data_IF_208015973052
#
_entry.id   IF_208015973052
#
_cell.length_a   1.000
_cell.length_b   1.000
_cell.length_c   1.000
_cell.angle_alpha   90.00
_cell.angle_beta   90.00
_cell.angle_gamma   90.00
#
_symmetry.space_group_name_H-M   'P 1'
#
loop_
_entity.id
_entity.type
_entity.pdbx_description
1 polymer ?
#
# COMPACT_ATOMS: atom_id res chain seq x y z
N UNK A 1 7.40 0.45 9.68
CA UNK A 1 7.33 -0.15 8.96
C UNK A 1 7.92 0.30 7.41
N UNK A 2 8.30 -0.13 6.07
CA UNK A 2 8.90 0.39 4.99
C UNK A 2 8.31 -0.21 4.27
N UNK A 3 8.29 0.12 3.17
CA UNK A 3 7.72 -0.23 1.76
C UNK A 3 8.78 -0.41 0.68
N UNK A 4 9.90 -1.33 0.38
CA UNK A 4 10.57 -1.51 -0.53
C UNK A 4 9.95 -1.74 -2.00
N UNK A 5 10.09 -0.75 -3.01
CA UNK A 5 9.43 -0.25 -4.27
C UNK A 5 10.18 -0.68 -5.58
N UNK A 6 9.42 -1.34 -6.93
CA UNK A 6 10.13 -1.17 -8.03
C UNK A 6 10.53 0.36 -8.38
N UNK A 7 11.28 1.14 -8.91
CA UNK A 7 11.55 2.57 -8.97
C UNK A 7 10.66 2.51 -10.29
N UNK A 8 10.56 1.17 -11.41
CA UNK A 8 9.70 1.48 -12.28
C UNK A 8 8.41 0.31 -12.21
N UNK A 9 7.37 0.60 -11.84
CA UNK A 9 6.09 -0.46 -11.98
C UNK A 9 4.31 0.11 -12.33
N UNK A 10 3.65 -0.35 -12.16
CA UNK A 10 2.41 -0.43 -12.11
C UNK A 10 1.69 -1.23 -11.40
N UNK A 11 0.18 -0.92 -11.00
CA UNK A 11 -0.60 -2.12 -10.47
C UNK A 11 -0.02 -2.47 -8.87
N UNK A 12 1.12 -1.93 -8.34
CA UNK A 12 1.63 -2.64 -6.85
C UNK A 12 2.29 -3.82 -7.18
N UNK A 13 2.89 -4.15 -8.14
CA UNK A 13 3.59 -5.41 -8.82
C UNK A 13 4.82 -5.09 -7.69
N UNK A 14 5.67 -6.29 -6.95
CA UNK A 14 6.75 -5.99 -6.71
C UNK A 14 7.10 -5.43 -5.19
N UNK A 15 5.54 -4.99 -4.62
CA UNK A 15 6.07 -4.16 -3.22
C UNK A 15 6.06 -5.16 -2.43
N UNK A 16 7.40 -4.79 -2.02
CA UNK A 16 7.49 -5.30 -0.50
C UNK A 16 7.16 -4.84 0.77
N UNK A 17 6.39 -5.20 1.78
CA UNK A 17 6.48 -4.41 2.79
C UNK A 17 7.08 -5.10 4.27
N UNK A 18 8.11 -4.12 4.64
CA UNK A 18 9.18 -4.66 5.74
C UNK A 18 8.58 -4.11 7.34
N UNK A 19 8.62 -5.28 8.10
CA UNK A 19 8.56 -4.39 9.41
C UNK A 19 9.27 -5.38 10.11
N UNK A 20 10.11 -3.88 11.53
CA UNK A 20 10.76 -5.20 12.61
C UNK A 20 9.99 -5.30 13.55
N UNK A 21 10.19 -6.79 14.37
CA UNK A 21 9.40 -7.33 15.17
C UNK A 21 9.53 -7.14 16.53
N UNK A 22 10.76 -6.72 16.13
CA UNK A 22 11.52 -6.57 17.92
C UNK A 22 12.86 -7.51 17.88
N UNK A 23 13.79 -7.10 19.04
CA UNK A 23 15.80 -7.55 19.15
C UNK A 23 16.12 -8.04 18.21
N UNK A 24 16.28 -7.34 16.98
CA UNK A 24 16.74 -7.49 15.59
C UNK A 24 16.41 -8.72 15.02
N UNK A 25 14.84 -8.72 15.19
CA UNK A 25 14.41 -9.73 14.05
C UNK A 25 13.10 -9.02 13.20
N UNK A 26 13.10 -9.30 12.00
CA UNK A 26 12.60 -8.39 10.58
C UNK A 26 11.49 -9.40 10.00
N UNK A 27 10.23 -8.84 9.73
CA UNK A 27 9.68 -9.82 8.69
C UNK A 27 9.64 -8.89 7.23
N UNK A 28 9.28 -9.69 6.23
CA UNK A 28 8.60 -9.04 5.33
C UNK A 28 7.31 -9.35 4.24
N UNK A 29 6.79 -9.10 4.17
CA UNK A 29 5.43 -9.09 2.81
C UNK A 29 6.05 -9.16 1.22
N UNK A 30 5.80 -10.00 0.53
CA UNK A 30 5.76 -9.73 -0.94
C UNK A 30 4.65 -10.82 -1.39
N UNK A 31 3.87 -9.96 -2.35
CA UNK A 31 2.51 -10.76 -2.54
C UNK A 31 1.64 -11.12 -1.08
N UNK A 32 1.13 -12.55 -0.84
CA UNK A 32 0.65 -13.43 -0.05
C UNK A 32 1.72 -14.37 0.69
N UNK A 33 3.26 -13.74 0.41
CA UNK A 33 4.15 -14.46 0.93
C UNK A 33 4.84 -13.64 1.91
N UNK A 34 4.92 -14.51 3.37
CA UNK A 34 5.74 -13.51 4.69
C UNK A 34 6.75 -14.19 4.72
N UNK A 35 8.03 -13.78 4.96
CA UNK A 35 9.05 -14.64 5.64
C UNK A 35 9.88 -13.90 7.03
N UNK A 36 9.99 -14.28 7.45
CA UNK A 36 10.82 -13.65 8.98
C UNK A 36 12.04 -13.85 8.76
N UNK A 37 13.12 -13.06 9.62
CA UNK A 37 14.49 -12.94 9.74
C UNK A 37 14.77 -12.73 11.11
N UNK A 38 16.26 -13.44 11.49
CA UNK A 38 16.48 -12.97 12.62
C UNK A 38 17.45 -11.76 12.72
N UNK A 39 18.02 -11.24 11.26
CA UNK A 39 19.13 -10.58 11.17
C UNK A 39 18.11 -9.47 9.98
N UNK A 40 19.20 -7.98 9.60
CA UNK A 40 18.81 -7.24 8.79
C UNK A 40 19.45 -7.70 7.68
N UNK A 41 20.20 -8.48 7.92
CA UNK A 41 21.63 -9.10 6.52
C UNK A 41 20.53 -10.21 5.67
N UNK A 42 20.59 -11.17 6.99
CA UNK A 42 19.72 -12.32 6.05
C UNK A 42 18.20 -11.39 4.88
N UNK A 43 17.60 -10.79 5.93
CA UNK A 43 16.37 -10.05 5.40
C UNK A 43 17.19 -9.55 3.96
N UNK A 44 17.91 -8.64 4.28
CA UNK A 44 18.56 -7.82 2.78
C UNK A 44 18.64 -8.57 1.77
N UNK A 45 19.33 -9.53 1.86
CA UNK A 45 20.03 -10.65 0.62
C UNK A 45 18.76 -11.48 0.34
N UNK A 46 18.00 -11.54 0.75
CA UNK A 46 16.47 -12.40 0.65
C UNK A 46 15.66 -11.08 -0.37
N UNK A 47 15.80 -9.90 0.17
CA UNK A 47 15.18 -8.96 -0.79
C UNK A 47 15.97 -8.97 -2.15
N UNK A 48 17.05 -8.88 -1.81
CA UNK A 48 18.20 -8.45 -3.28
C UNK A 48 18.10 -9.58 -4.23
N UNK A 49 17.75 -11.09 -3.95
CA UNK A 49 17.42 -11.92 -4.65
C UNK A 49 15.82 -12.17 -5.68
N UNK A 50 15.39 -11.35 -4.64
CA UNK A 50 14.07 -11.17 -5.24
C UNK A 50 13.64 -9.71 -6.13
N UNK A 51 14.86 -8.89 -5.80
CA UNK A 51 14.81 -7.87 -6.65
C UNK A 51 15.31 -7.52 -7.88
N UNK A 52 16.52 -8.90 -8.38
CA UNK A 52 17.24 -9.08 -9.38
C UNK A 52 18.20 -8.19 -9.83
N UNK A 53 18.28 -7.23 -9.34
CA UNK A 53 19.21 -6.14 -9.28
C UNK A 53 18.86 -4.94 -10.19
N UNK A 54 17.13 -5.18 -10.04
CA UNK A 54 16.35 -3.96 -10.46
C UNK A 54 16.48 -3.07 -9.37
N UNK A 55 16.45 -1.29 -9.69
CA UNK A 55 16.08 -0.35 -9.11
C UNK A 55 15.03 -0.27 -8.29
N UNK A 56 15.21 -0.11 -6.62
CA UNK A 56 13.99 -0.02 -5.95
C UNK A 56 14.32 1.19 -4.74
N UNK A 57 13.01 1.39 -4.56
CA UNK A 57 13.30 3.03 -3.37
C UNK A 57 12.31 2.49 -2.43
N UNK A 58 13.07 2.94 -1.40
CA UNK A 58 12.40 2.53 -0.18
C UNK A 58 11.70 3.88 0.62
N UNK A 59 10.42 3.04 1.15
CA UNK A 59 9.31 4.10 1.20
C UNK A 59 9.01 4.47 2.76
N UNK A 60 9.35 5.52 3.95
CA UNK A 60 8.58 4.90 4.93
C UNK A 60 7.10 4.99 4.51
N UNK A 61 6.14 3.84 5.51
CA UNK A 61 5.15 3.48 5.28
C UNK A 61 4.26 4.15 6.63
N UNK A 62 3.23 4.45 6.61
CA UNK A 62 1.72 4.73 6.83
C UNK A 62 1.04 3.69 7.40
N UNK A 63 0.46 3.41 8.90
CA UNK A 63 -0.46 2.66 8.98
C UNK A 63 -2.08 3.27 8.26
N UNK A 64 -2.35 2.45 7.18
CA UNK A 64 -3.53 2.49 6.83
C UNK A 64 -4.79 2.34 7.59
N UNK A 65 -5.70 2.68 7.28
CA UNK A 65 -7.47 2.81 7.82
C UNK A 65 -7.70 1.22 7.01
N UNK A 66 -8.47 0.44 7.67
CA UNK A 66 -9.35 -0.46 7.54
C UNK A 66 -10.64 -0.66 7.49
N UNK A 67 -11.24 -1.19 6.84
CA UNK A 67 -12.62 -1.63 6.23
C UNK A 67 -12.46 -3.18 6.24
N UNK A 68 -13.60 -3.70 7.55
CA UNK A 68 -12.76 -5.20 7.64
C UNK A 68 -11.95 -5.99 7.70
N UNK A 69 -10.94 -5.41 8.36
CA UNK A 69 -9.61 -5.45 8.60
C UNK A 69 -8.95 -5.60 6.95
N UNK A 70 -9.48 -5.01 6.04
CA UNK A 70 -8.71 -5.06 5.07
C UNK A 70 -8.29 -3.77 4.96
N UNK A 71 -6.77 -3.58 4.27
CA UNK A 71 -6.44 -2.43 3.97
C UNK A 71 -7.27 -1.70 2.59
N UNK A 72 -7.43 -0.30 2.84
CA UNK A 72 -7.53 0.42 1.65
C UNK A 72 -6.97 1.98 1.96
N UNK A 73 -7.17 2.23 0.39
CA UNK A 73 -6.59 3.77 0.29
C UNK A 73 -7.47 4.59 -0.61
N UNK A 74 -7.67 6.01 -0.59
CA UNK A 74 -8.15 6.73 -1.51
C UNK A 74 -7.69 6.73 -3.36
N UNK A 75 -8.19 6.79 -4.16
CA UNK A 75 -7.77 7.69 -5.08
C UNK A 75 -8.70 8.68 -5.54
N UNK A 76 -7.83 10.09 -5.66
CA UNK A 76 -8.87 11.41 -6.03
C UNK A 76 -8.07 11.87 -7.87
N UNK A 77 -8.97 11.89 -8.08
CA UNK A 77 -8.81 12.19 -9.59
C UNK A 77 -9.04 13.75 -9.54
N UNK A 78 -8.05 14.10 -10.17
CA UNK A 78 -7.95 16.01 -10.58
C UNK A 78 -7.46 16.23 -12.04
N UNK A 79 -8.35 17.15 -12.94
CA UNK A 79 -8.10 17.29 -14.09
C UNK A 79 -7.96 18.90 -13.95
N UNK A 80 -7.48 19.04 -14.79
CA UNK A 80 -7.17 21.13 -15.42
C UNK A 80 -8.67 21.24 -16.14
N UNK A 81 -9.58 22.12 -16.04
CA UNK A 81 -10.94 22.77 -16.51
C UNK A 81 -10.54 23.58 -17.90
N UNK A 82 -11.05 23.51 -18.18
CA UNK A 82 -10.90 24.63 -19.83
C UNK A 82 -10.17 25.77 -19.09
N UNK A 83 -10.25 26.17 -18.23
CA UNK A 83 -9.59 27.39 -17.59
C UNK A 83 -8.22 27.37 -16.78
N UNK A 84 -8.01 26.57 -17.08
CA UNK A 84 -6.28 26.03 -16.68
C UNK A 84 -6.53 25.41 -15.16
N UNK A 85 -7.48 25.38 -14.83
CA UNK A 85 -7.22 25.40 -13.13
C UNK A 85 -7.72 23.72 -12.61
N UNK A 86 -6.91 22.88 -11.60
CA UNK A 86 -6.92 21.99 -10.72
C UNK A 86 -8.69 21.71 -10.25
N UNK A 87 -8.88 20.70 -10.91
CA UNK A 87 -10.52 20.62 -10.45
C UNK A 87 -10.72 18.66 -9.60
N UNK A 88 -11.28 18.33 -8.63
CA UNK A 88 -11.39 16.78 -8.12
C UNK A 88 -12.56 17.02 -9.53
N UNK A 89 -12.24 15.73 -10.40
CA UNK A 89 -13.22 15.28 -11.09
C UNK A 89 -13.92 13.79 -10.58
N UNK A 90 -12.98 12.99 -10.03
CA UNK A 90 -13.60 12.09 -8.71
C UNK A 90 -12.65 11.69 -7.75
N UNK A 91 -13.95 10.71 -7.08
CA UNK A 91 -12.85 9.88 -5.63
C UNK A 91 -13.51 8.48 -5.54
N UNK A 92 -12.47 7.86 -5.27
CA UNK A 92 -12.28 6.55 -5.16
C UNK A 92 -11.90 5.49 -4.27
N UNK A 93 -12.65 4.75 -3.32
CA UNK A 93 -11.88 3.83 -2.65
C UNK A 93 -11.30 2.43 -2.79
N UNK A 94 -9.90 2.47 -2.56
CA UNK A 94 -9.81 0.78 -3.21
C UNK A 94 -9.21 0.13 -1.92
N UNK A 95 -10.09 -0.59 -1.65
CA UNK A 95 -10.23 -1.94 -1.08
C UNK A 95 -9.54 -2.94 -1.41
N UNK A 96 -7.78 -3.15 -0.37
CA UNK A 96 -7.04 -4.12 -0.69
C UNK A 96 -7.38 -5.48 -0.60
N UNK A 97 -6.58 -6.55 -1.60
CA UNK A 97 -7.12 -8.13 -1.20
C UNK A 97 -6.70 -8.71 0.56
N UNK A 98 -7.50 -9.50 0.69
CA UNK A 98 -7.41 -9.30 2.59
C UNK A 98 -6.03 -10.00 2.85
N UNK A 99 -5.49 -10.89 1.83
CA UNK A 99 -4.25 -11.05 2.12
C UNK A 99 -3.16 -10.59 1.49
N UNK A 100 -3.17 -9.12 1.24
CA UNK A 100 -1.73 -8.68 0.57
C UNK A 100 -1.86 -7.48 1.92
N UNK A 101 -0.60 -6.60 1.17
CA UNK A 101 -0.29 -5.05 1.64
C UNK A 101 -0.64 -4.19 0.36
N UNK A 102 -0.94 -4.23 -0.01
CA UNK A 102 -1.21 -3.38 -1.35
C UNK A 102 -2.98 -3.32 -1.94
N UNK A 103 -3.41 -2.15 -2.21
CA UNK A 103 -4.75 -1.69 -2.24
C UNK A 103 -5.18 -1.89 -4.16
N UNK A 104 -4.35 -1.53 -4.41
CA UNK A 104 -4.68 -2.12 -6.08
C UNK A 104 -5.09 -2.70 -6.31
N UNK A 105 -6.25 -2.56 -7.31
CA UNK A 105 -7.05 -3.23 -7.85
C UNK A 105 -6.82 -4.31 -8.55
N UNK A 106 -5.89 -4.07 -9.30
CA UNK A 106 -4.77 -4.88 -10.50
C UNK A 106 -4.14 -6.49 -9.51
N UNK A 107 -4.10 -6.35 -8.36
CA UNK A 107 -3.78 -7.29 -6.68
C UNK A 107 -4.86 -7.93 -6.24
N UNK A 108 -5.95 -7.47 -7.11
CA UNK A 108 -7.00 -8.33 -6.48
C UNK A 108 -7.84 -7.53 -5.36
N UNK A 109 -7.89 -6.11 -5.40
CA UNK A 109 -8.43 -5.13 -4.72
C UNK A 109 -9.61 -5.08 -5.48
N UNK A 110 -10.73 -4.38 -4.72
CA UNK A 110 -12.00 -3.94 -5.16
C UNK A 110 -12.37 -2.20 -5.31
N UNK A 111 -13.05 -1.80 -6.01
CA UNK A 111 -13.66 -0.09 -5.61
C UNK A 111 -14.32 -0.06 -4.66
N UNK A 112 -14.16 0.61 -3.81
CA UNK A 112 -15.79 0.93 -3.26
C UNK A 112 -16.04 2.51 -2.75
N UNK A 113 -17.14 2.72 -2.81
CA UNK A 113 -17.78 4.46 -2.21
C UNK A 113 -16.95 4.72 -1.42
N UNK A 114 -16.51 5.75 -1.05
CA UNK A 114 -15.67 6.66 -0.07
C UNK A 114 -16.20 6.15 1.41
N UNK A 115 -17.65 6.86 1.32
CA UNK A 115 -18.79 6.67 2.18
C UNK A 115 -18.46 5.76 3.26
N UNK A 116 -18.63 4.33 2.60
CA UNK A 116 -18.40 2.84 2.61
C UNK A 116 -17.18 2.66 3.49
N UNK A 117 -16.05 3.37 3.07
CA UNK A 117 -14.79 3.09 3.58
C UNK A 117 -14.65 3.69 4.99
N UNK A 118 -14.96 4.97 4.70
CA UNK A 118 -15.05 5.96 5.93
C UNK A 118 -15.84 6.07 7.07
N UNK A 119 -17.16 5.06 6.89
CA UNK A 119 -18.32 5.59 7.78
C UNK A 119 -17.89 5.11 9.37
N UNK A 120 -16.70 4.25 9.37
CA UNK A 120 -16.72 3.75 10.70
C UNK A 120 -15.57 4.65 11.52
N UNK A 121 -14.71 5.52 10.65
CA UNK A 121 -13.75 6.64 10.81
C UNK A 121 -14.11 8.35 11.09
N UNK A 122 -15.20 8.37 10.23
CA UNK A 122 -15.63 10.00 10.67
C UNK A 122 -16.95 9.54 11.29
N UNK A 123 -16.66 10.73 12.62
CA UNK A 123 -17.52 11.63 13.12
C UNK A 123 -19.11 12.02 12.11
N UNK A 124 -19.79 11.89 12.62
CA UNK A 124 -20.94 12.83 11.48
C UNK A 124 -20.33 14.27 12.08
N UNK A 125 -20.14 14.77 11.23
CA UNK A 125 -20.14 16.14 10.74
C UNK A 125 -21.38 17.11 10.80
N UNK A 126 -22.01 17.16 11.93
CA UNK A 126 -23.30 17.60 12.34
C UNK A 126 -22.74 19.45 11.67
N UNK A 127 -23.40 20.04 10.85
CA UNK A 127 -23.38 21.19 10.54
C UNK A 127 -23.54 22.49 11.43
#
# INVERSE_FOLDING_TARGET
MVYVKPNRGTGGKGIIGVEMLGQGSYKYQLNTVTRTFNSINSMTSSIHKKTKSEKYVIQYGIHLLRHNNRLFDLRIMVQKNPKGKWETTGVIGRLGHPKKIVTNVCQGGKSKPIDVLLKKHITDVTE
#
